data_IF_289709148644
#
_entry.id   IF_289709148644
#
_cell.length_a   1.000
_cell.length_b   1.000
_cell.length_c   1.000
_cell.angle_alpha   90.00
_cell.angle_beta   90.00
_cell.angle_gamma   90.00
#
_symmetry.space_group_name_H-M   'P 1'
#
loop_
_entity.id
_entity.type
_entity.pdbx_description
1 polymer ?
#
# COMPACT_ATOMS: atom_id res chain seq x y z
N UNK A 1 89.73 -12.20 -64.17
CA UNK A 1 90.74 -13.66 -64.09
C UNK A 1 90.13 -13.87 -62.48
N UNK A 2 89.45 -15.13 -62.58
CA UNK A 2 89.39 -16.20 -62.36
C UNK A 2 89.09 -16.54 -60.13
N UNK A 3 87.98 -17.10 -60.04
CA UNK A 3 87.85 -18.40 -58.81
C UNK A 3 88.42 -17.83 -57.75
N UNK A 4 87.65 -18.00 -56.65
CA UNK A 4 87.62 -19.36 -55.87
C UNK A 4 86.51 -19.26 -54.53
N UNK A 5 85.58 -19.76 -54.83
CA UNK A 5 84.12 -20.30 -53.69
C UNK A 5 85.02 -20.71 -52.65
N UNK A 6 84.03 -20.25 -51.39
CA UNK A 6 84.28 -21.06 -49.86
C UNK A 6 83.09 -20.77 -49.32
N UNK A 7 82.81 -22.14 -49.10
CA UNK A 7 81.54 -22.46 -48.44
C UNK A 7 81.54 -22.03 -46.78
N UNK A 8 81.19 -21.49 -46.04
CA UNK A 8 80.68 -20.88 -44.89
C UNK A 8 79.46 -21.29 -44.12
N UNK A 9 78.60 -22.13 -44.05
CA UNK A 9 77.68 -22.62 -43.75
C UNK A 9 77.25 -21.35 -41.61
N UNK A 10 77.04 -20.11 -41.95
CA UNK A 10 76.74 -19.84 -41.07
C UNK A 10 75.39 -19.73 -40.13
N UNK A 11 75.21 -20.86 -39.35
CA UNK A 11 73.75 -20.60 -38.41
C UNK A 11 73.02 -19.60 -37.76
N UNK A 12 72.23 -19.10 -38.73
CA UNK A 12 71.20 -18.25 -38.15
C UNK A 12 70.58 -18.82 -36.96
N UNK A 13 70.92 -18.41 -35.96
CA UNK A 13 69.94 -18.40 -34.75
C UNK A 13 68.63 -17.59 -35.13
N UNK A 14 67.41 -17.83 -35.34
CA UNK A 14 66.04 -17.15 -35.39
C UNK A 14 65.89 -17.60 -33.88
N UNK A 15 66.42 -16.24 -33.10
CA UNK A 15 65.40 -15.67 -31.99
C UNK A 15 64.34 -15.19 -32.19
N UNK A 16 63.23 -16.35 -32.49
CA UNK A 16 61.73 -16.33 -32.15
C UNK A 16 61.26 -15.40 -31.07
N UNK A 17 61.56 -13.64 -31.49
CA UNK A 17 60.51 -12.93 -30.41
C UNK A 17 58.94 -13.73 -30.44
N UNK A 18 58.43 -14.10 -29.05
CA UNK A 18 56.99 -14.52 -29.33
C UNK A 18 56.24 -13.82 -29.34
N UNK A 19 55.73 -13.44 -30.86
CA UNK A 19 54.06 -12.43 -30.36
C UNK A 19 53.52 -13.22 -29.75
N UNK A 20 53.27 -12.74 -28.47
CA UNK A 20 51.71 -12.93 -27.35
C UNK A 20 50.75 -12.44 -28.10
N UNK A 21 50.30 -13.94 -28.85
CA UNK A 21 48.90 -14.33 -29.45
C UNK A 21 48.07 -13.32 -28.79
N UNK A 22 47.61 -12.72 -29.01
CA UNK A 22 46.19 -11.78 -28.44
C UNK A 22 44.95 -12.74 -28.65
N UNK A 23 44.91 -13.94 -27.42
CA UNK A 23 43.57 -14.89 -27.37
C UNK A 23 42.41 -13.45 -27.32
N UNK A 24 41.20 -14.08 -28.41
CA UNK A 24 40.47 -13.35 -28.54
C UNK A 24 39.75 -13.44 -27.68
N UNK A 25 38.45 -12.64 -26.60
CA UNK A 25 37.39 -12.93 -25.50
C UNK A 25 36.95 -14.37 -25.25
N UNK A 26 36.49 -14.69 -27.08
CA UNK A 26 35.34 -15.63 -27.23
C UNK A 26 36.41 -17.05 -26.92
N UNK A 27 37.67 -17.13 -27.53
CA UNK A 27 39.15 -18.07 -27.26
C UNK A 27 38.43 -18.34 -25.96
N UNK A 28 38.75 -17.42 -24.46
CA UNK A 28 39.44 -17.31 -23.58
C UNK A 28 37.97 -17.66 -22.57
N UNK A 29 36.47 -17.39 -23.16
CA UNK A 29 35.48 -18.24 -22.53
C UNK A 29 34.89 -19.31 -22.72
N UNK A 30 35.67 -19.70 -24.58
CA UNK A 30 35.37 -21.13 -24.66
C UNK A 30 36.02 -22.13 -24.04
N UNK A 31 37.69 -21.88 -23.29
CA UNK A 31 39.38 -22.76 -22.64
C UNK A 31 37.63 -22.67 -21.42
N UNK A 32 36.94 -21.86 -20.87
CA UNK A 32 36.15 -22.68 -19.24
C UNK A 32 37.10 -22.48 -18.03
N UNK A 33 38.17 -21.83 -18.19
CA UNK A 33 39.68 -21.21 -17.19
C UNK A 33 39.16 -20.19 -16.34
N UNK A 34 38.35 -20.43 -15.32
CA UNK A 34 38.12 -19.10 -14.61
C UNK A 34 39.48 -17.82 -14.87
N UNK A 35 40.58 -18.18 -14.53
CA UNK A 35 41.95 -17.49 -13.93
C UNK A 35 42.53 -16.46 -15.50
N UNK A 36 42.22 -17.44 -16.20
CA UNK A 36 42.17 -16.53 -17.75
C UNK A 36 41.07 -15.83 -17.83
N UNK A 37 40.20 -15.80 -17.70
CA UNK A 37 38.84 -15.00 -17.76
C UNK A 37 39.31 -13.50 -17.18
N UNK A 38 39.62 -14.00 -15.65
CA UNK A 38 39.84 -13.06 -14.46
C UNK A 38 41.07 -12.16 -15.36
N UNK A 39 42.28 -12.54 -15.61
CA UNK A 39 43.59 -12.36 -16.13
C UNK A 39 42.68 -11.19 -17.67
N UNK A 40 42.32 -11.59 -18.16
CA UNK A 40 41.93 -11.00 -19.69
C UNK A 40 40.72 -9.67 -19.05
N UNK A 41 40.18 -10.33 -18.52
CA UNK A 41 39.23 -9.19 -17.84
C UNK A 41 40.15 -8.02 -17.45
N UNK A 42 41.05 -8.07 -16.25
CA UNK A 42 41.87 -7.30 -15.85
C UNK A 42 43.02 -6.60 -17.39
N UNK A 43 43.15 -6.91 -18.00
CA UNK A 43 43.60 -6.71 -19.33
C UNK A 43 43.08 -5.37 -19.91
N UNK A 44 42.14 -6.27 -20.46
CA UNK A 44 40.89 -4.82 -21.33
C UNK A 44 40.40 -3.65 -20.12
N UNK A 45 39.95 -4.25 -18.99
CA UNK A 45 40.06 -2.84 -17.80
C UNK A 45 41.48 -2.05 -18.12
N UNK A 46 42.59 -2.31 -17.97
CA UNK A 46 43.85 -1.78 -17.77
C UNK A 46 44.06 -1.11 -19.08
N UNK A 47 43.95 -1.57 -20.50
CA UNK A 47 43.62 -1.24 -21.88
C UNK A 47 42.63 0.30 -22.04
N UNK A 48 41.15 0.00 -21.18
CA UNK A 48 39.81 1.10 -21.54
C UNK A 48 40.97 2.44 -20.69
N UNK A 49 41.49 2.23 -19.00
CA UNK A 49 42.27 3.13 -18.36
C UNK A 49 42.95 4.00 -19.67
N UNK A 50 43.82 3.35 -20.23
CA UNK A 50 44.97 3.49 -21.16
C UNK A 50 44.19 4.78 -22.19
N UNK A 51 43.20 3.67 -22.88
CA UNK A 51 42.85 4.82 -23.96
C UNK A 51 42.07 5.47 -23.23
N UNK A 52 41.57 6.07 -22.59
CA UNK A 52 40.99 7.11 -21.54
C UNK A 52 41.69 8.30 -21.56
N UNK A 53 42.78 7.74 -20.87
CA UNK A 53 43.58 9.11 -21.28
C UNK A 53 44.31 9.37 -22.10
N UNK A 54 44.91 8.65 -23.57
CA UNK A 54 45.18 9.16 -24.26
C UNK A 54 43.85 10.29 -25.06
N UNK A 55 42.75 9.62 -25.04
CA UNK A 55 41.78 10.19 -25.36
C UNK A 55 41.73 11.61 -24.72
N UNK A 56 41.76 11.68 -23.33
CA UNK A 56 41.73 13.13 -23.09
C UNK A 56 42.82 13.88 -23.24
N UNK A 57 44.00 13.39 -23.84
CA UNK A 57 44.81 14.22 -23.79
C UNK A 57 44.72 14.37 -25.65
N UNK A 58 44.26 13.69 -26.16
CA UNK A 58 43.82 14.20 -27.78
C UNK A 58 43.21 15.47 -27.53
N UNK A 59 41.73 15.14 -26.67
CA UNK A 59 41.05 16.21 -26.51
C UNK A 59 41.49 17.51 -25.98
N UNK A 60 42.20 17.09 -25.15
CA UNK A 60 43.06 18.42 -24.80
C UNK A 60 43.92 19.43 -25.98
N UNK A 61 44.82 18.43 -26.85
CA UNK A 61 45.53 18.86 -27.76
C UNK A 61 44.48 19.57 -28.85
N UNK A 62 43.24 19.00 -29.47
CA UNK A 62 42.45 19.35 -29.93
C UNK A 62 41.71 20.44 -29.38
N UNK A 63 41.37 21.07 -28.22
CA UNK A 63 41.10 22.07 -27.89
C UNK A 63 41.76 23.39 -27.65
N UNK A 64 43.13 23.28 -28.15
CA UNK A 64 44.15 24.23 -28.33
C UNK A 64 44.33 24.28 -29.78
N UNK A 65 44.22 23.71 -30.63
CA UNK A 65 43.88 23.98 -32.30
C UNK A 65 43.09 24.47 -32.93
N UNK A 66 41.86 23.54 -32.07
CA UNK A 66 40.22 24.30 -32.61
C UNK A 66 40.25 25.75 -32.50
N UNK A 67 40.22 26.17 -32.97
CA UNK A 67 39.70 27.35 -33.46
C UNK A 67 38.31 28.23 -33.91
N UNK A 68 38.24 27.34 -34.38
CA UNK A 68 36.36 26.98 -34.43
C UNK A 68 35.41 26.26 -33.19
N UNK A 69 35.62 26.99 -32.27
CA UNK A 69 34.71 26.30 -31.08
C UNK A 69 33.19 26.04 -31.19
N UNK A 70 32.82 25.59 -31.34
CA UNK A 70 31.66 24.70 -31.81
C UNK A 70 31.24 24.38 -30.42
N UNK A 71 31.15 25.43 -29.23
CA UNK A 71 30.36 25.02 -28.15
C UNK A 71 29.02 24.25 -27.97
N UNK A 72 28.66 23.49 -27.16
CA UNK A 72 27.34 22.48 -27.21
C UNK A 72 26.52 23.48 -26.65
N UNK A 73 25.30 23.57 -27.26
CA UNK A 73 24.14 24.18 -26.58
C UNK A 73 23.52 23.57 -25.37
N UNK A 74 23.40 24.00 -24.56
CA UNK A 74 22.35 23.55 -23.10
C UNK A 74 21.96 24.37 -22.32
N UNK A 75 20.58 23.93 -21.93
CA UNK A 75 19.69 24.46 -21.17
C UNK A 75 19.87 24.03 -19.51
N UNK A 76 19.56 25.25 -18.77
CA UNK A 76 20.27 25.44 -17.43
C UNK A 76 19.13 25.23 -16.72
N UNK A 77 18.25 24.80 -15.34
CA UNK A 77 17.73 25.63 -14.28
C UNK A 77 18.02 25.81 -12.92
N UNK A 78 17.55 26.78 -12.06
CA UNK A 78 18.03 26.80 -11.07
C UNK A 78 18.06 25.75 -10.19
N UNK A 79 18.51 24.70 -9.19
CA UNK A 79 17.91 24.19 -8.17
C UNK A 79 17.71 25.14 -6.76
N UNK A 80 16.28 24.97 -6.21
CA UNK A 80 15.49 25.67 -5.40
C UNK A 80 15.43 24.81 -4.32
N UNK A 81 15.42 25.13 -3.03
CA UNK A 81 14.64 24.25 -1.96
C UNK A 81 13.15 24.25 -2.19
N UNK A 82 12.41 23.47 -2.24
CA UNK A 82 11.04 23.50 -1.83
C UNK A 82 10.45 22.52 -0.93
N UNK A 83 9.01 22.44 -0.62
CA UNK A 83 8.46 21.18 0.09
C UNK A 83 8.33 20.08 -0.83
N UNK A 84 8.18 19.43 -0.37
CA UNK A 84 8.45 17.72 -1.38
C UNK A 84 7.84 16.98 -0.44
N UNK A 85 6.65 16.76 -1.11
CA UNK A 85 5.97 15.63 -0.23
C UNK A 85 6.22 14.40 -1.14
N UNK A 86 6.33 13.48 -0.67
CA UNK A 86 6.40 11.82 -1.00
C UNK A 86 5.10 10.87 -0.32
N UNK A 87 4.57 10.37 -1.41
CA UNK A 87 3.49 9.70 -1.43
C UNK A 87 3.73 8.06 -1.79
N UNK A 88 3.04 7.12 -1.57
CA UNK A 88 3.32 5.74 -1.34
C UNK A 88 1.60 5.69 -2.27
N UNK A 89 1.78 5.17 -3.34
CA UNK A 89 0.39 5.09 -3.92
C UNK A 89 -0.12 3.42 -4.12
N UNK A 90 -1.02 3.22 -3.52
CA UNK A 90 -1.70 1.84 -2.96
C UNK A 90 -2.95 1.85 -3.41
N UNK A 91 -3.73 0.41 -3.55
CA UNK A 91 -4.86 0.37 -3.77
C UNK A 91 -6.06 -0.36 -2.71
N UNK A 92 -6.47 -0.18 -2.51
CA UNK A 92 -7.34 -0.69 -1.41
C UNK A 92 -8.77 -0.71 -2.17
N UNK A 93 -9.69 -2.21 -1.08
CA UNK A 93 -10.82 -2.20 -1.33
C UNK A 93 -11.98 -1.22 0.23
N UNK A 94 -12.70 -0.63 -0.76
CA UNK A 94 -13.71 -0.34 0.56
C UNK A 94 -14.67 -1.59 0.81
N UNK A 95 -14.60 -1.51 2.50
CA UNK A 95 -15.51 -2.38 3.58
C UNK A 95 -16.37 -1.83 4.44
N UNK A 96 -16.95 -2.45 5.47
CA UNK A 96 -17.57 -2.71 6.10
C UNK A 96 -17.77 -3.15 7.53
N UNK A 97 -17.26 -3.51 8.83
CA UNK A 97 -17.67 -4.87 9.55
C UNK A 97 -18.94 -4.59 9.88
N UNK A 98 -20.27 -3.71 9.71
CA UNK A 98 -21.26 -3.70 9.40
C UNK A 98 -22.26 -4.32 8.42
N UNK A 99 -21.26 -5.51 7.69
CA UNK A 99 -22.40 -5.99 6.69
C UNK A 99 -22.29 -7.79 6.83
N UNK A 100 -23.69 -8.19 7.02
CA UNK A 100 -23.91 -9.56 7.89
C UNK A 100 -24.87 -10.20 6.94
N UNK A 101 -25.08 -11.29 6.99
CA UNK A 101 -26.41 -11.97 6.64
C UNK A 101 -27.06 -12.33 8.06
N UNK A 102 -28.48 -12.25 8.00
CA UNK A 102 -29.53 -12.05 9.15
C UNK A 102 -29.63 -13.64 8.75
N UNK A 103 -29.59 -14.20 9.90
CA UNK A 103 -30.07 -16.07 10.44
C UNK A 103 -30.97 -16.05 10.96
N UNK A 104 -32.17 -16.87 11.48
CA UNK A 104 -32.61 -17.24 12.00
C UNK A 104 -32.28 -17.91 13.52
N UNK A 105 -32.29 -17.88 14.60
CA UNK A 105 -31.72 -18.42 15.55
C UNK A 105 -32.57 -19.81 16.11
N UNK A 106 -33.83 -20.06 15.77
CA UNK A 106 -34.53 -21.53 15.81
C UNK A 106 -34.75 -21.71 14.50
N UNK A 107 -35.31 -22.75 13.71
CA UNK A 107 -36.29 -23.42 12.92
C UNK A 107 -37.28 -22.69 13.35
N UNK A 108 -38.36 -22.74 11.81
CA UNK A 108 -39.90 -22.31 12.06
C UNK A 108 -40.20 -21.84 10.21
N UNK A 109 -41.48 -21.87 9.67
CA UNK A 109 -41.58 -20.87 8.88
C UNK A 109 -42.04 -19.65 8.91
N UNK A 110 -41.31 -18.91 7.70
CA UNK A 110 -41.96 -17.38 8.11
C UNK A 110 -43.16 -17.08 7.46
N UNK A 111 -43.94 -16.32 9.00
CA UNK A 111 -44.78 -16.01 8.97
C UNK A 111 -45.13 -14.42 8.21
N UNK A 112 -44.35 -13.60 8.46
CA UNK A 112 -44.59 -12.02 8.34
C UNK A 112 -43.22 -11.56 7.61
N UNK A 113 -43.01 -10.64 7.05
CA UNK A 113 -41.26 -9.94 6.79
C UNK A 113 -42.34 -8.47 6.56
N UNK A 114 -41.53 -7.60 7.83
CA UNK A 114 -41.97 -6.42 8.05
C UNK A 114 -40.90 -4.98 7.43
N UNK A 115 -40.21 -5.56 6.34
CA UNK A 115 -38.92 -4.74 5.81
C UNK A 115 -39.42 -5.00 4.24
N UNK A 116 -38.32 -4.35 4.02
CA UNK A 116 -38.55 -4.30 2.56
C UNK A 116 -36.97 -3.68 2.26
N UNK A 117 -36.48 -4.20 0.73
CA UNK A 117 -35.36 -4.09 0.21
C UNK A 117 -34.93 -2.34 0.06
N UNK A 118 -33.79 -1.82 0.20
CA UNK A 118 -33.58 -0.60 0.39
C UNK A 118 -34.19 0.17 1.85
N UNK A 119 -34.93 -0.45 2.59
CA UNK A 119 -35.13 0.65 3.79
C UNK A 119 -34.28 0.29 4.72
N UNK A 120 -34.09 2.05 5.24
CA UNK A 120 -33.47 1.91 6.95
C UNK A 120 -33.54 1.37 8.04
N UNK A 121 -33.16 1.07 8.75
CA UNK A 121 -33.72 0.49 9.62
C UNK A 121 -33.01 0.55 11.55
N UNK A 122 -33.69 0.80 12.32
CA UNK A 122 -32.54 0.97 13.34
C UNK A 122 -32.53 -0.53 14.22
N UNK A 123 -31.04 -0.34 14.98
CA UNK A 123 -30.97 -1.78 15.87
C UNK A 123 -32.31 -2.11 16.78
N UNK A 124 -32.59 -3.64 17.31
CA UNK A 124 -33.64 -3.55 17.55
C UNK A 124 -35.09 -4.21 16.40
N UNK A 125 -35.04 -2.52 15.42
CA UNK A 125 -36.06 -3.33 14.74
C UNK A 125 -36.50 -4.67 14.32
N UNK A 126 -38.34 -5.07 14.47
CA UNK A 126 -38.81 -6.31 13.71
C UNK A 126 -38.33 -6.13 12.52
N UNK A 127 -37.66 -6.93 11.84
CA UNK A 127 -37.55 -7.45 10.17
C UNK A 127 -38.45 -8.87 9.83
N UNK A 128 -38.67 -9.67 11.12
CA UNK A 128 -39.21 -10.65 10.07
C UNK A 128 -39.93 -11.73 11.73
N UNK A 129 -41.05 -12.43 11.46
CA UNK A 129 -42.21 -13.43 12.79
C UNK A 129 -41.55 -14.58 12.22
N UNK A 130 -41.12 -15.59 12.79
CA UNK A 130 -42.10 -16.90 12.56
C UNK A 130 -42.93 -17.26 13.12
N UNK A 131 -43.16 -18.58 12.71
CA UNK A 131 -44.35 -19.36 13.51
C UNK A 131 -43.96 -19.94 15.00
N UNK A 132 -44.79 -19.57 16.02
CA UNK A 132 -44.10 -19.67 17.05
C UNK A 132 -44.41 -21.52 17.38
N UNK A 133 -45.12 -22.07 16.81
CA UNK A 133 -45.43 -23.46 16.72
C UNK A 133 -46.46 -23.72 18.23
N UNK A 134 -47.20 -22.28 18.69
CA UNK A 134 -48.06 -22.60 19.82
C UNK A 134 -47.12 -22.40 21.31
N UNK A 135 -46.05 -22.09 21.10
CA UNK A 135 -44.99 -21.23 22.43
C UNK A 135 -45.92 -20.06 23.21
N UNK A 136 -46.16 -19.41 22.09
CA UNK A 136 -47.68 -17.76 22.58
C UNK A 136 -48.67 -18.85 23.53
N UNK A 137 -49.16 -19.62 23.13
CA UNK A 137 -50.17 -20.29 23.99
C UNK A 137 -50.04 -21.10 25.40
N UNK A 138 -48.65 -21.93 25.20
CA UNK A 138 -48.02 -22.21 26.17
C UNK A 138 -47.62 -21.20 27.10
N UNK A 139 -46.87 -20.16 26.74
CA UNK A 139 -46.44 -19.01 27.56
C UNK A 139 -47.85 -18.25 28.41
N UNK A 140 -48.68 -18.04 27.52
CA UNK A 140 -50.11 -17.84 28.25
C UNK A 140 -50.60 -18.25 29.30
N UNK A 141 -50.61 -19.78 28.76
CA UNK A 141 -51.16 -21.02 30.34
C UNK A 141 -50.04 -21.27 30.98
N UNK A 142 -49.05 -21.03 31.28
CA UNK A 142 -47.51 -21.05 32.23
C UNK A 142 -47.74 -19.36 32.71
N UNK A 143 -48.04 -18.76 32.37
CA UNK A 143 -48.60 -17.01 32.96
C UNK A 143 -49.68 -16.98 34.19
N UNK A 144 -50.69 -17.71 33.60
CA UNK A 144 -51.99 -18.02 34.54
C UNK A 144 -51.51 -18.87 35.61
N UNK A 145 -51.21 -20.09 35.44
CA UNK A 145 -50.21 -20.74 36.42
C UNK A 145 -49.54 -20.38 37.55
N UNK A 146 -48.96 -19.18 36.88
CA UNK A 146 -47.63 -18.84 37.36
C UNK A 146 -48.29 -18.06 38.56
N UNK A 147 -49.57 -17.42 38.03
CA UNK A 147 -50.48 -16.43 38.73
C UNK A 147 -51.03 -16.74 39.83
N UNK A 148 -51.03 -18.21 39.93
CA UNK A 148 -52.21 -18.51 41.11
C UNK A 148 -50.89 -19.02 41.91
N UNK A 149 -49.68 -19.40 41.27
CA UNK A 149 -48.52 -20.20 42.17
C UNK A 149 -48.06 -19.09 43.42
N UNK A 150 -48.28 -17.75 42.39
CA UNK A 150 -47.85 -16.31 43.08
C UNK A 150 -48.26 -15.88 44.50
N UNK A 151 -49.72 -15.92 44.09
CA UNK A 151 -50.81 -15.64 45.22
C UNK A 151 -50.47 -16.68 45.92
N UNK A 152 -50.39 -18.45 46.24
CA UNK A 152 -50.57 -19.03 47.30
C UNK A 152 -48.89 -18.75 48.04
N UNK A 153 -47.96 -18.42 47.09
CA UNK A 153 -46.71 -18.26 47.86
C UNK A 153 -46.84 -16.73 48.82
N UNK A 154 -47.65 -15.91 48.07
CA UNK A 154 -48.02 -14.77 48.86
C UNK A 154 -48.45 -14.86 50.33
N UNK A 155 -49.27 -15.64 50.08
CA UNK A 155 -50.32 -16.18 51.14
C UNK A 155 -49.60 -17.16 52.36
N UNK A 156 -48.94 -18.16 52.17
CA UNK A 156 -48.34 -18.64 52.90
C UNK A 156 -47.11 -18.12 53.52
N UNK A 157 -46.08 -17.15 52.88
CA UNK A 157 -45.48 -16.46 53.40
C UNK A 157 -46.19 -15.32 53.84
N UNK A 158 -47.49 -14.72 54.16
CA UNK A 158 -47.89 -13.72 55.50
C UNK A 158 -48.24 -14.66 56.42
N UNK A 159 -48.76 -15.99 56.05
CA UNK A 159 -48.73 -16.52 57.35
C UNK A 159 -47.74 -16.63 58.22
N UNK A 160 -46.51 -17.27 57.35
CA UNK A 160 -45.52 -18.15 57.75
C UNK A 160 -45.33 -16.43 58.61
N UNK A 161 -44.75 -15.72 58.20
CA UNK A 161 -44.16 -13.94 58.72
C UNK A 161 -45.32 -13.59 59.92
N UNK A 162 -46.42 -13.90 60.32
CA UNK A 162 -47.08 -14.01 61.44
C UNK A 162 -46.54 -15.32 62.51
N UNK A 163 -45.79 -16.14 62.27
CA UNK A 163 -45.84 -17.57 63.03
C UNK A 163 -47.44 -18.18 63.48
N UNK A 164 -47.86 -18.38 62.05
CA UNK A 164 -48.94 -19.56 62.05
C UNK A 164 -49.19 -19.76 60.75
N UNK A 165 -49.13 -21.66 60.83
CA UNK A 165 -48.87 -22.26 59.79
C UNK A 165 -47.61 -23.17 59.59
N UNK A 166 -47.33 -23.69 59.15
CA UNK A 166 -46.36 -24.76 58.60
C UNK A 166 -45.01 -24.31 57.69
N UNK A 167 -44.13 -24.44 57.86
CA UNK A 167 -42.97 -23.88 57.06
C UNK A 167 -42.11 -24.76 56.25
N UNK A 168 -43.03 -26.24 56.16
CA UNK A 168 -43.15 -27.03 54.54
C UNK A 168 -43.85 -26.62 54.09
N UNK A 169 -44.75 -25.76 54.26
CA UNK A 169 -45.75 -25.10 53.05
C UNK A 169 -45.45 -23.91 52.44
N UNK A 170 -45.20 -23.00 53.14
CA UNK A 170 -44.22 -22.12 52.46
C UNK A 170 -43.22 -22.55 51.92
N UNK A 171 -42.86 -23.09 52.24
CA UNK A 171 -41.16 -23.97 51.23
C UNK A 171 -41.82 -23.93 50.20
N UNK A 172 -42.89 -25.11 50.09
CA UNK A 172 -43.47 -25.33 48.74
C UNK A 172 -43.97 -24.43 47.65
N UNK A 173 -44.61 -23.84 48.19
CA UNK A 173 -45.34 -22.40 47.74
C UNK A 173 -44.49 -21.42 46.94
N UNK A 174 -43.19 -21.20 47.33
CA UNK A 174 -42.21 -20.48 46.92
C UNK A 174 -41.42 -21.20 45.89
N UNK A 175 -41.41 -22.29 46.18
CA UNK A 175 -40.23 -23.93 45.52
C UNK A 175 -41.25 -23.52 44.32
N UNK A 176 -42.44 -23.89 44.34
CA UNK A 176 -43.48 -23.92 43.35
C UNK A 176 -43.40 -22.50 42.62
N UNK A 177 -43.72 -21.17 43.24
CA UNK A 177 -43.61 -20.03 41.85
C UNK A 177 -42.42 -19.68 41.89
N UNK A 178 -41.02 -19.72 42.21
CA UNK A 178 -40.26 -19.73 41.26
C UNK A 178 -39.81 -20.89 40.26
N UNK A 179 -39.66 -22.05 40.11
CA UNK A 179 -40.09 -22.92 39.53
C UNK A 179 -40.95 -22.78 38.27
N UNK A 180 -41.84 -22.21 38.34
CA UNK A 180 -43.26 -21.48 37.55
C UNK A 180 -41.75 -19.98 36.48
N UNK A 181 -41.78 -19.42 37.28
CA UNK A 181 -41.39 -18.00 37.45
C UNK A 181 -39.83 -18.63 36.21
N UNK A 182 -39.01 -19.38 36.48
CA UNK A 182 -37.84 -19.52 35.78
C UNK A 182 -38.74 -20.23 34.43
N UNK A 183 -39.72 -21.04 34.50
CA UNK A 183 -39.95 -21.89 32.93
C UNK A 183 -40.63 -20.77 32.31
N UNK A 184 -41.00 -19.56 32.57
CA UNK A 184 -41.69 -18.43 32.13
C UNK A 184 -40.54 -18.01 31.18
N UNK A 185 -39.10 -17.61 31.98
CA UNK A 185 -38.56 -16.92 31.30
C UNK A 185 -37.95 -17.75 30.17
N UNK A 186 -37.74 -19.53 30.70
CA UNK A 186 -37.20 -20.03 29.53
C UNK A 186 -38.06 -20.20 28.38
N UNK A 187 -39.58 -20.21 28.52
CA UNK A 187 -40.22 -20.14 27.16
C UNK A 187 -40.63 -18.99 26.18
N UNK A 188 -40.34 -17.71 27.01
CA UNK A 188 -40.04 -16.60 26.80
C UNK A 188 -38.81 -16.23 25.87
N UNK A 189 -37.90 -16.80 26.29
CA UNK A 189 -36.64 -16.44 25.80
C UNK A 189 -36.91 -17.32 24.55
N UNK A 190 -37.39 -18.66 24.17
CA UNK A 190 -37.75 -19.40 22.92
C UNK A 190 -38.29 -18.35 22.26
N UNK A 191 -39.63 -17.85 22.49
CA UNK A 191 -40.55 -16.85 21.76
C UNK A 191 -39.74 -16.13 20.96
N UNK A 192 -38.98 -15.41 22.24
CA UNK A 192 -38.28 -13.95 21.06
C UNK A 192 -37.22 -14.09 20.42
N UNK A 193 -36.74 -15.37 20.34
CA UNK A 193 -36.03 -16.15 19.11
C UNK A 193 -36.85 -16.36 17.67
N UNK A 194 -37.88 -16.48 17.71
CA UNK A 194 -39.15 -16.23 16.82
C UNK A 194 -39.31 -15.17 16.21
N UNK A 195 -38.88 -14.09 16.80
CA UNK A 195 -38.79 -12.58 16.40
C UNK A 195 -37.53 -12.47 15.65
N UNK A 196 -36.93 -11.92 14.34
CA UNK A 196 -35.80 -11.47 14.01
C UNK A 196 -35.93 -10.32 14.39
N UNK A 197 -35.25 -9.80 14.76
CA UNK A 197 -34.96 -8.07 15.17
C UNK A 197 -33.35 -7.44 14.45
N UNK A 198 -33.06 -6.46 13.83
CA UNK A 198 -31.85 -5.83 13.32
C UNK A 198 -30.58 -5.76 14.10
N UNK A 199 -29.37 -6.29 14.38
CA UNK A 199 -28.75 -6.28 15.39
C UNK A 199 -28.05 -4.67 15.66
N UNK A 200 -27.89 -4.41 14.42
CA UNK A 200 -27.87 -2.88 14.26
C UNK A 200 -28.43 -1.97 13.43
N UNK A 201 -28.18 -0.64 13.44
CA UNK A 201 -28.91 0.35 12.53
C UNK A 201 -28.17 0.29 10.96
N UNK A 202 -29.03 0.11 10.31
CA UNK A 202 -28.42 0.37 8.82
C UNK A 202 -29.25 0.14 7.61
N UNK A 203 -29.38 -0.17 6.18
CA UNK A 203 -30.36 -0.24 5.07
C UNK A 203 -30.20 -1.96 4.84
N UNK A 204 -31.20 -2.18 4.81
CA UNK A 204 -31.89 -4.21 3.96
C UNK A 204 -31.37 -3.91 2.83
N UNK A 205 -30.49 -4.81 2.48
CA UNK A 205 -30.11 -4.96 1.23
C UNK A 205 -30.56 -5.62 0.13
N UNK A 206 -30.35 -6.80 0.37
CA UNK A 206 -31.48 -7.87 0.04
C UNK A 206 -32.11 -8.96 0.99
N UNK A 207 -33.14 -9.47 0.32
CA UNK A 207 -34.03 -10.20 1.12
C UNK A 207 -33.89 -11.49 0.41
N UNK A 208 -33.70 -12.49 0.80
CA UNK A 208 -33.32 -13.87 -0.27
C UNK A 208 -34.70 -14.92 0.19
N UNK A 209 -35.44 -14.83 1.44
CA UNK A 209 -36.37 -15.84 2.09
C UNK A 209 -38.16 -15.07 1.93
N UNK A 210 -38.96 -15.82 1.16
CA UNK A 210 -40.44 -15.07 1.07
C UNK A 210 -40.94 -15.46 2.29
N UNK A 211 -42.27 -15.23 2.83
CA UNK A 211 -43.19 -15.48 3.51
C UNK A 211 -43.86 -16.72 2.77
N UNK A 212 -43.93 -17.82 4.22
CA UNK A 212 -44.45 -19.50 3.85
C UNK A 212 -43.25 -20.00 3.79
N UNK A 213 -42.19 -20.08 3.79
CA UNK A 213 -41.14 -21.15 3.49
C UNK A 213 -40.29 -21.44 5.05
N UNK A 214 -39.76 -22.30 4.98
CA UNK A 214 -39.29 -22.99 5.95
C UNK A 214 -38.01 -22.36 6.32
N UNK A 215 -37.36 -22.34 7.52
CA UNK A 215 -35.74 -21.67 7.23
C UNK A 215 -35.40 -22.51 9.37
N UNK A 216 -34.28 -22.10 8.68
CA UNK A 216 -33.14 -22.96 10.00
C UNK A 216 -31.75 -22.33 10.42
N UNK A 217 -31.34 -22.66 11.34
CA UNK A 217 -29.96 -21.89 11.63
C UNK A 217 -29.01 -22.86 10.57
N UNK A 218 -28.22 -21.54 10.17
CA UNK A 218 -26.89 -22.27 8.91
C UNK A 218 -26.99 -22.34 7.92
N UNK A 219 -25.97 -22.43 7.26
CA UNK A 219 -25.59 -21.95 5.47
C UNK A 219 -27.43 -22.59 4.86
N UNK A 220 -27.14 -21.23 3.87
CA UNK A 220 -28.96 -21.50 2.81
C UNK A 220 -29.83 -20.96 3.53
N UNK A 221 -29.91 -20.57 4.37
CA UNK A 221 -31.50 -20.02 5.31
C UNK A 221 -31.40 -18.06 5.69
N UNK A 222 -30.34 -18.03 5.11
CA UNK A 222 -30.08 -16.64 4.99
C UNK A 222 -31.54 -15.77 4.94
N UNK A 223 -32.33 -14.91 5.59
CA UNK A 223 -33.03 -14.37 5.85
C UNK A 223 -33.00 -12.95 4.83
N UNK A 224 -32.00 -12.41 5.24
CA UNK A 224 -31.86 -11.11 4.48
C UNK A 224 -30.24 -10.31 5.06
N UNK A 225 -29.75 -9.53 4.32
CA UNK A 225 -28.71 -8.92 4.21
C UNK A 225 -29.11 -7.57 4.93
N UNK A 226 -27.89 -7.36 6.00
CA UNK A 226 -28.58 -5.56 6.31
C UNK A 226 -26.61 -5.38 5.97
N UNK A 227 -26.72 -3.68 5.86
CA UNK A 227 -25.92 -2.93 6.07
C UNK A 227 -25.17 -1.71 6.32
N UNK A 228 -24.41 -0.72 6.83
CA UNK A 228 -24.49 0.12 7.55
C UNK A 228 -23.32 0.53 6.37
N UNK A 229 -23.79 2.12 5.62
CA UNK A 229 -22.95 2.77 5.31
C UNK A 229 -22.44 3.79 5.41
N UNK A 230 -22.54 4.20 6.97
CA UNK A 230 -22.21 5.17 7.78
C UNK A 230 -20.39 5.09 8.12
N UNK A 231 -20.39 3.76 8.47
CA UNK A 231 -19.05 3.40 8.62
C UNK A 231 -17.85 2.76 7.70
N UNK A 232 -17.92 2.98 6.63
CA UNK A 232 -16.89 2.86 6.11
C UNK A 232 -15.29 2.88 5.92
N UNK A 233 -14.61 1.90 5.58
CA UNK A 233 -12.78 1.65 5.46
C UNK A 233 -12.49 1.27 4.65
N UNK A 234 -11.26 1.33 4.17
CA UNK A 234 -10.51 0.45 3.01
C UNK A 234 -9.64 -0.42 3.67
N UNK A 235 -9.66 -1.23 3.02
CA UNK A 235 -8.61 -2.01 3.42
C UNK A 235 -7.70 -1.95 2.48
N UNK A 236 -6.49 -1.36 2.96
CA UNK A 236 -5.18 -2.05 1.51
C UNK A 236 -4.21 -2.70 2.75
N UNK A 237 -3.30 -3.28 1.40
CA UNK A 237 -1.87 -4.27 2.28
C UNK A 237 -1.13 -3.13 1.82
N UNK A 238 -0.43 -2.84 2.60
CA UNK A 238 1.28 -2.07 2.69
C UNK A 238 2.71 -3.33 3.02
N UNK A 239 3.45 -2.64 2.36
CA UNK A 239 4.43 -3.21 1.84
C UNK A 239 5.27 -3.53 3.22
N UNK A 240 6.18 -4.16 4.40
CA UNK A 240 6.93 -3.99 5.35
C UNK A 240 7.80 -3.06 5.34
N UNK A 241 8.44 -2.25 4.20
CA UNK A 241 9.31 -1.57 3.92
C UNK A 241 8.78 0.00 4.45
N UNK A 242 7.27 0.47 4.81
CA UNK A 242 6.78 1.29 5.16
C UNK A 242 6.01 1.58 6.45
N UNK A 243 7.11 0.46 7.36
CA UNK A 243 5.91 0.36 8.62
C UNK A 243 6.41 1.33 9.71
N UNK A 244 7.25 1.82 9.45
CA UNK A 244 7.90 3.43 10.62
C UNK A 244 7.51 4.45 9.74
N UNK A 245 6.68 4.71 8.87
CA UNK A 245 6.19 5.69 7.81
C UNK A 245 4.95 5.39 7.93
N UNK A 246 4.26 4.71 7.74
CA UNK A 246 2.57 4.66 8.19
C UNK A 246 2.22 4.51 9.12
N UNK A 247 1.84 5.11 9.76
CA UNK A 247 1.36 5.08 11.39
C UNK A 247 -0.13 5.71 11.42
N UNK A 248 -0.92 5.57 12.80
CA UNK A 248 -2.24 5.63 12.44
C UNK A 248 -2.14 7.42 12.83
N UNK A 249 -3.08 8.06 12.33
CA UNK A 249 -3.40 9.24 12.17
C UNK A 249 -3.02 10.03 11.26
N UNK A 250 -2.20 9.22 10.13
CA UNK A 250 -1.65 10.02 8.93
C UNK A 250 -2.60 10.09 7.68
N UNK A 251 -2.85 11.27 7.31
CA UNK A 251 -3.32 12.06 6.24
C UNK A 251 -3.12 10.91 4.65
N UNK A 252 -4.42 10.07 4.38
CA UNK A 252 -4.22 9.82 3.24
C UNK A 252 -5.51 10.42 2.13
N UNK A 253 -4.84 10.37 1.09
CA UNK A 253 -5.71 11.05 -0.57
C UNK A 253 -6.56 9.44 -1.16
N UNK A 254 -7.65 9.97 -1.06
CA UNK A 254 -8.03 8.35 -1.08
C UNK A 254 -9.10 9.08 -2.92
N UNK A 255 -9.22 8.56 -3.94
CA UNK A 255 -9.57 8.58 -5.03
C UNK A 255 -9.99 7.27 -5.64
N UNK A 256 -11.36 7.48 -5.97
CA UNK A 256 -12.35 6.54 -6.61
C UNK A 256 -12.25 6.65 -8.11
N UNK A 257 -11.58 5.90 -8.85
CA UNK A 257 -11.93 6.14 -10.27
C UNK A 257 -13.64 5.58 -10.67
N UNK A 258 -14.32 4.89 -10.12
CA UNK A 258 -15.31 4.83 -11.09
C UNK A 258 -16.26 6.23 -10.44
N UNK A 259 -16.40 6.94 -9.24
CA UNK A 259 -17.06 7.77 -9.00
C UNK A 259 -16.31 9.13 -9.45
N UNK A 260 -15.38 8.90 -9.85
CA UNK A 260 -14.67 10.12 -10.16
C UNK A 260 -14.42 11.39 -8.77
N UNK A 261 -14.38 10.64 -7.81
CA UNK A 261 -14.17 11.69 -6.71
C UNK A 261 -12.56 11.10 -5.59
N UNK A 262 -12.29 12.56 -5.27
CA UNK A 262 -11.30 12.40 -4.39
C UNK A 262 -11.85 12.51 -3.02
N UNK A 263 -11.67 12.16 -1.62
CA UNK A 263 -11.92 12.28 -0.47
C UNK A 263 -10.29 12.47 0.40
N UNK A 264 -10.46 13.22 1.37
CA UNK A 264 -9.26 13.20 2.19
C UNK A 264 -9.83 12.00 3.49
N UNK A 265 -9.12 12.08 4.23
CA UNK A 265 -9.01 10.43 4.96
C UNK A 265 -7.87 10.30 5.68
N UNK A 266 -7.89 9.24 6.77
CA UNK A 266 -7.13 8.74 7.98
C UNK A 266 -6.59 7.91 8.10
N UNK A 267 -5.79 7.19 8.30
CA UNK A 267 -4.97 6.19 8.63
C UNK A 267 -6.21 5.60 10.13
N UNK A 268 -6.62 4.71 10.19
CA UNK A 268 -7.67 4.64 11.53
C UNK A 268 -6.97 3.60 12.53
N UNK A 269 -6.52 2.47 11.88
CA UNK A 269 -5.83 1.38 12.24
C UNK A 269 -4.70 0.63 11.07
N UNK A 270 -3.38 0.43 12.00
CA UNK A 270 -2.68 -0.39 11.35
C UNK A 270 -2.24 -1.30 12.14
N UNK A 271 -2.37 -3.16 11.24
CA UNK A 271 -2.25 -3.88 11.85
C UNK A 271 -0.64 -4.33 12.61
N UNK A 272 -0.44 -5.06 13.51
CA UNK A 272 0.51 -5.62 14.26
C UNK A 272 1.25 -6.81 13.59
N UNK A 273 0.10 -7.54 12.82
CA UNK A 273 0.80 -8.65 11.96
C UNK A 273 1.15 -8.18 10.46
N UNK A 274 2.03 -8.96 10.63
CA UNK A 274 2.61 -9.02 9.09
C UNK A 274 2.34 -10.07 8.22
N UNK A 275 1.84 -10.26 6.69
CA UNK A 275 1.24 -11.02 6.34
C UNK A 275 2.72 -11.74 5.26
N UNK A 276 3.10 -13.14 6.01
CA UNK A 276 4.31 -13.77 5.79
C UNK A 276 4.67 -13.95 4.22
N UNK A 277 3.75 -14.23 3.08
CA UNK A 277 3.96 -14.97 1.90
C UNK A 277 3.47 -13.60 1.23
N UNK A 278 3.34 -12.67 1.36
CA UNK A 278 3.50 -11.24 0.60
C UNK A 278 4.13 -9.98 1.19
N UNK A 279 4.59 -10.31 2.00
CA UNK A 279 5.02 -9.44 3.25
C UNK A 279 4.68 -7.76 3.45
N UNK A 280 3.57 -8.13 3.73
CA UNK A 280 2.47 -6.51 3.76
C UNK A 280 1.88 -6.77 4.85
N UNK A 281 1.78 -5.28 5.32
CA UNK A 281 0.39 -5.42 6.80
C UNK A 281 -0.30 -4.79 6.48
N UNK A 282 -1.37 -5.00 6.93
CA UNK A 282 -2.98 -4.15 6.41
C UNK A 282 -3.46 -2.80 7.24
N UNK A 283 -3.93 -1.74 6.53
CA UNK A 283 -4.40 -0.58 7.14
C UNK A 283 -5.25 -0.03 6.86
N UNK A 284 -6.19 0.02 7.99
CA UNK A 284 -7.79 0.54 7.84
C UNK A 284 -7.75 2.02 7.34
N UNK A 285 -8.61 2.68 6.71
CA UNK A 285 -8.49 4.09 6.34
C UNK A 285 -9.87 4.31 6.96
N UNK A 286 -10.24 5.15 7.15
CA UNK A 286 -11.95 5.71 7.47
C UNK A 286 -11.88 6.35 6.71
N UNK A 287 -12.96 5.92 5.73
CA UNK A 287 -13.84 7.17 4.41
C UNK A 287 -15.09 7.89 4.98
N UNK A 288 -15.27 8.59 5.35
CA UNK A 288 -16.26 9.70 5.21
C UNK A 288 -17.41 9.22 4.19
N UNK A 289 -18.36 9.02 4.67
CA UNK A 289 -19.80 8.30 3.34
C UNK A 289 -21.11 9.83 3.51
N UNK A 290 -20.69 10.68 3.94
CA UNK A 290 -22.20 11.37 4.00
C UNK A 290 -23.27 11.20 3.15
N UNK A 291 -22.61 10.85 1.98
CA UNK A 291 -23.76 10.72 0.90
C UNK A 291 -24.56 9.32 0.37
N UNK A 292 -23.64 8.11 1.00
CA UNK A 292 -23.47 7.33 1.34
C UNK A 292 -23.85 6.84 -0.66
N UNK A 293 -23.08 7.32 -0.98
CA UNK A 293 -22.55 6.89 -2.60
C UNK A 293 -21.18 6.21 -2.99
N UNK A 294 -20.82 5.86 -1.99
CA UNK A 294 -19.13 5.19 -1.54
C UNK A 294 -19.83 4.00 -0.84
N UNK A 295 -19.96 2.47 -1.78
CA UNK A 295 -20.30 0.97 -1.82
C UNK A 295 -19.11 -0.05 -1.38
N UNK A 296 -19.90 -1.05 -0.32
CA UNK A 296 -18.67 -1.85 -0.30
C UNK A 296 -17.96 -2.60 -1.65
N UNK A 297 -16.55 -2.87 -1.82
CA UNK A 297 -15.91 -3.61 -2.73
C UNK A 297 -15.92 -2.31 -3.74
N UNK A 298 -15.88 -1.13 -3.80
CA UNK A 298 -15.35 -0.13 -4.33
C UNK A 298 -13.56 -0.59 -4.34
N UNK A 299 -13.10 -0.33 -5.35
CA UNK A 299 -11.72 0.02 -5.74
C UNK A 299 -11.49 1.34 -5.43
N UNK A 300 -10.61 2.14 -4.46
CA UNK A 300 -9.98 2.70 -4.46
C UNK A 300 -8.11 3.11 -4.68
N UNK A 301 -7.55 4.15 -5.21
CA UNK A 301 -6.16 4.77 -4.93
C UNK A 301 -5.90 5.58 -4.26
N UNK A 302 -4.99 4.79 -3.26
CA UNK A 302 -4.86 6.08 -1.97
C UNK A 302 -3.64 6.47 -2.04
N UNK A 303 -3.15 7.68 -1.83
CA UNK A 303 -1.60 7.89 -1.58
C UNK A 303 -1.60 8.37 -0.29
N UNK A 304 -1.03 7.71 0.24
CA UNK A 304 -0.49 8.08 1.84
C UNK A 304 1.33 8.64 2.12
N UNK A 305 0.86 9.50 2.70
CA UNK A 305 2.31 10.51 2.61
C UNK A 305 2.99 9.76 3.77
N UNK A 306 4.33 9.05 3.03
CA UNK A 306 5.23 8.90 3.32
C UNK A 306 6.72 9.45 4.35
N UNK A 307 7.06 10.43 3.35
CA UNK A 307 8.03 10.93 3.93
C UNK A 307 7.43 12.70 3.75
N UNK A 308 8.07 13.58 4.10
CA UNK A 308 7.96 15.59 4.15
C UNK A 308 9.28 16.23 4.56
N UNK A 309 9.54 16.76 3.27
CA UNK A 309 10.88 17.73 3.52
C UNK A 309 10.60 19.52 3.22
N UNK A 310 10.51 19.86 3.95
CA UNK A 310 10.22 21.39 3.44
C UNK A 310 10.98 22.18 2.53
N UNK A 311 12.80 21.80 2.79
CA UNK A 311 13.84 22.02 2.03
C UNK A 311 14.24 21.26 1.22
N UNK A 312 13.59 20.59 0.70
CA UNK A 312 14.24 19.54 -0.37
C UNK A 312 14.87 20.24 -1.65
N UNK A 313 15.51 19.90 -2.39
CA UNK A 313 16.03 19.63 -3.82
C UNK A 313 15.81 18.71 -3.97
N UNK A 314 14.65 19.27 -5.32
CA UNK A 314 14.42 18.29 -6.44
C UNK A 314 14.79 18.36 -8.00
N UNK A 315 15.03 17.30 -8.63
CA UNK A 315 16.01 17.65 -9.74
C UNK A 315 15.24 16.82 -10.72
N UNK A 316 14.99 16.52 -12.23
CA UNK A 316 14.18 15.45 -12.93
C UNK A 316 15.51 14.73 -12.65
N UNK A 317 14.72 13.49 -12.96
CA UNK A 317 15.69 11.98 -12.91
C UNK A 317 16.56 11.61 -14.12
N UNK A 318 15.84 12.50 -15.48
CA UNK A 318 16.57 12.40 -16.61
C UNK A 318 18.05 13.01 -16.88
N UNK A 319 18.27 14.15 -15.76
CA UNK A 319 19.29 14.29 -15.67
C UNK A 319 20.57 13.77 -14.66
N UNK A 320 20.04 13.05 -13.96
CA UNK A 320 21.11 11.91 -13.35
C UNK A 320 21.67 11.35 -14.40
N UNK A 321 22.96 11.08 -14.53
CA UNK A 321 24.13 10.16 -14.31
C UNK A 321 24.89 9.49 -14.08
N UNK A 322 25.57 7.95 -13.89
CA UNK A 322 26.21 6.77 -13.51
C UNK A 322 27.50 6.96 -14.03
N UNK A 323 28.28 6.73 -12.65
CA UNK A 323 29.82 6.17 -13.40
C UNK A 323 29.79 5.29 -13.50
N UNK A 324 31.01 4.38 -14.17
CA UNK A 324 31.35 2.79 -14.16
C UNK A 324 31.64 2.55 -12.62
N UNK A 325 31.20 3.42 -11.26
CA UNK A 325 32.14 2.93 -10.34
C UNK A 325 30.39 2.87 -9.36
N UNK A 326 29.15 3.11 -10.18
CA UNK A 326 28.05 3.24 -9.70
C UNK A 326 27.34 4.53 -8.96
N UNK A 327 28.84 5.37 -8.90
CA UNK A 327 28.04 6.75 -8.25
C UNK A 327 27.67 7.60 -9.35
N UNK A 328 26.27 8.34 -8.49
CA UNK A 328 25.42 8.84 -9.41
C UNK A 328 26.05 10.97 -9.50
N UNK A 329 26.14 11.26 -10.59
CA UNK A 329 26.33 12.67 -10.66
C UNK A 329 25.24 13.63 -11.55
N UNK A 330 25.64 14.86 -11.37
CA UNK A 330 24.85 15.66 -12.54
C UNK A 330 25.96 16.74 -12.69
N UNK A 331 25.86 17.62 -14.30
CA UNK A 331 26.38 18.06 -14.21
C UNK A 331 25.68 20.12 -13.86
N UNK A 332 26.48 20.61 -13.52
CA UNK A 332 26.24 22.29 -13.02
C UNK A 332 27.05 23.08 -14.15
N UNK A 333 26.91 24.40 -14.14
CA UNK A 333 27.26 25.41 -14.54
C UNK A 333 28.45 26.39 -13.64
N UNK A 334 29.42 26.81 -14.21
CA UNK A 334 30.40 27.42 -13.39
C UNK A 334 30.78 28.66 -14.06
N UNK A 335 31.35 29.30 -13.83
CA UNK A 335 32.37 30.63 -14.67
C UNK A 335 31.15 31.23 -15.88
N UNK A 336 30.10 31.63 -15.72
CA UNK A 336 29.08 32.42 -16.05
C UNK A 336 29.34 33.31 -17.04
N UNK A 337 29.83 33.35 -18.18
CA UNK A 337 30.34 34.93 -18.46
C UNK A 337 29.01 35.39 -19.32
N UNK A 338 28.84 36.72 -19.72
CA UNK A 338 27.48 37.93 -20.38
C UNK A 338 27.73 37.11 -21.58
N UNK A 339 28.27 36.40 -22.31
CA UNK A 339 27.96 36.00 -23.54
C UNK A 339 27.10 34.91 -23.69
N UNK A 340 26.76 34.27 -22.49
CA UNK A 340 26.43 32.98 -22.04
C UNK A 340 27.24 31.46 -22.55
N UNK A 341 28.39 32.15 -22.28
CA UNK A 341 29.56 30.78 -22.58
C UNK A 341 29.93 30.80 -21.00
N UNK A 342 29.67 29.33 -20.29
CA UNK A 342 30.08 28.54 -18.95
C UNK A 342 30.86 27.68 -19.36
N UNK A 343 31.28 27.03 -18.29
CA UNK A 343 31.80 25.72 -17.59
C UNK A 343 31.08 24.56 -17.68
N UNK A 344 31.32 23.58 -17.81
CA UNK A 344 30.82 22.23 -17.21
C UNK A 344 31.50 21.42 -16.05
N UNK A 345 30.61 21.67 -14.84
CA UNK A 345 31.64 21.00 -13.58
C UNK A 345 30.53 19.89 -13.17
N UNK A 346 31.31 18.85 -12.98
CA UNK A 346 30.76 17.23 -12.58
C UNK A 346 30.35 17.56 -11.18
N UNK A 347 29.19 17.14 -10.79
CA UNK A 347 29.28 17.12 -9.33
C UNK A 347 28.62 16.05 -8.65
N UNK A 348 29.27 15.09 -7.79
CA UNK A 348 28.74 13.73 -7.45
C UNK A 348 27.56 14.33 -6.37
N UNK A 349 26.54 13.18 -6.73
CA UNK A 349 25.33 13.64 -6.12
C UNK A 349 24.76 12.33 -5.00
N UNK A 350 24.06 12.47 -3.87
CA UNK A 350 23.02 11.15 -3.00
C UNK A 350 22.11 11.80 -3.38
N UNK A 351 20.68 10.80 -3.58
CA UNK A 351 19.61 10.94 -4.22
C UNK A 351 18.84 10.32 -3.07
N UNK A 352 17.82 11.40 -2.57
CA UNK A 352 16.45 10.44 -1.82
C UNK A 352 15.03 9.95 -2.21
N UNK A 353 14.44 10.04 -1.66
CA UNK A 353 13.28 9.47 -2.42
C UNK A 353 12.57 10.28 -3.92
N UNK A 354 12.09 9.36 -4.40
CA UNK A 354 11.26 9.70 -5.80
C UNK A 354 10.26 9.80 -6.15
N UNK A 355 9.54 10.77 -7.04
CA UNK A 355 8.28 10.62 -7.27
C UNK A 355 7.64 11.55 -8.27
N UNK A 356 7.71 10.47 -9.20
CA UNK A 356 6.98 10.29 -10.53
C UNK A 356 8.57 10.86 -11.30
N UNK A 357 8.87 11.98 -12.06
CA UNK A 357 9.53 12.16 -12.76
C UNK A 357 10.97 12.83 -11.94
N UNK A 358 10.93 13.30 -10.47
CA UNK A 358 11.64 13.90 -9.94
C UNK A 358 11.68 13.01 -8.96
N UNK A 359 13.44 13.70 -8.36
CA UNK A 359 13.49 12.91 -7.35
C UNK A 359 14.40 14.11 -6.58
N UNK A 360 14.61 13.96 -5.15
CA UNK A 360 15.19 13.94 -3.81
C UNK A 360 16.84 14.04 -4.54
N UNK A 361 17.64 15.39 -3.87
CA UNK A 361 19.16 15.37 -3.55
C UNK A 361 19.52 15.85 -2.47
N UNK A 362 19.99 14.57 -1.57
CA UNK A 362 20.23 14.85 -0.28
C UNK A 362 21.74 15.88 0.14
N UNK A 363 22.55 15.64 -1.41
CA UNK A 363 23.70 16.69 -1.48
C UNK A 363 23.49 17.84 -1.04
N UNK A 364 24.20 18.78 0.02
CA UNK A 364 24.09 19.94 0.20
C UNK A 364 24.43 20.95 -1.32
N UNK A 365 24.08 21.73 -1.56
CA UNK A 365 24.57 22.37 -2.96
C UNK A 365 24.26 23.60 -2.42
N UNK A 366 25.43 25.27 -2.66
CA UNK A 366 25.33 25.94 -2.69
C UNK A 366 24.09 26.97 -2.84
N UNK A 367 23.37 27.77 -2.42
CA UNK A 367 22.54 28.36 -2.75
C UNK A 367 22.54 28.88 -4.22
N UNK A 368 21.45 28.64 -4.96
CA UNK A 368 21.33 29.41 -6.45
C UNK A 368 22.59 28.50 -7.84
N UNK A 369 22.58 26.79 -7.47
CA UNK A 369 23.52 26.33 -8.18
C UNK A 369 22.38 25.95 -9.89
N UNK A 370 23.40 26.22 -10.64
CA UNK A 370 22.82 26.17 -12.29
C UNK A 370 22.91 24.86 -12.73
N UNK A 371 22.12 23.80 -12.67
CA UNK A 371 22.21 22.47 -13.40
C UNK A 371 21.83 22.26 -14.86
N UNK A 372 22.79 21.64 -15.27
CA UNK A 372 22.34 21.64 -16.94
C UNK A 372 21.18 20.52 -16.63
N UNK A 373 19.73 20.83 -17.91
CA UNK A 373 18.95 20.11 -17.84
C UNK A 373 18.78 19.16 -19.22
N UNK A 374 19.24 19.99 -20.61
CA UNK A 374 19.57 19.77 -21.78
C UNK A 374 20.63 19.48 -22.02
N UNK A 375 20.87 18.60 -22.94
CA UNK A 375 22.70 18.52 -23.25
C UNK A 375 23.24 18.00 -21.99
N UNK A 376 22.67 17.19 -20.89
CA UNK A 376 23.88 17.12 -19.88
C UNK A 376 24.51 15.60 -20.63
N UNK A 377 24.07 14.98 -21.42
CA UNK A 377 24.46 13.63 -21.85
C UNK A 377 25.81 13.68 -22.87
N UNK A 378 25.91 15.21 -23.53
CA UNK A 378 26.49 15.44 -24.57
C UNK A 378 27.87 16.36 -24.12
N UNK A 379 27.74 16.83 -23.30
CA UNK A 379 29.05 17.35 -22.53
C UNK A 379 29.74 16.44 -21.38
N UNK A 380 31.03 17.16 -21.13
CA UNK A 380 32.17 16.24 -20.10
C UNK A 380 32.47 17.22 -19.07
N UNK A 381 33.04 17.13 -17.62
CA UNK A 381 33.36 17.85 -17.01
C UNK A 381 34.70 18.70 -17.57
N UNK A 382 34.27 20.28 -16.88
CA UNK A 382 35.61 21.08 -17.65
C UNK A 382 35.58 21.28 -18.93
N UNK A 383 34.56 21.23 -19.55
CA UNK A 383 33.98 21.50 -20.87
C UNK A 383 33.09 22.72 -21.17
N UNK A 384 33.72 23.52 -22.14
CA UNK A 384 33.10 25.12 -22.44
C UNK A 384 31.84 24.25 -23.32
N UNK A 385 30.71 25.75 -22.93
CA UNK A 385 29.63 24.88 -23.25
C UNK A 385 28.31 26.51 -23.53
N UNK A 386 27.75 26.84 -24.27
CA UNK A 386 27.10 27.90 -24.75
C UNK A 386 25.28 27.26 -23.96
N UNK A 387 24.75 28.77 -23.06
CA UNK A 387 23.85 28.41 -22.57
C UNK A 387 22.72 28.86 -23.23
N UNK A 388 21.54 28.41 -23.70
CA UNK A 388 20.44 28.59 -24.33
C UNK A 388 19.58 29.27 -23.55
N UNK A 389 19.11 30.96 -24.00
CA UNK A 389 18.48 31.59 -22.45
C UNK A 389 17.11 30.46 -22.25
N UNK A 390 16.89 31.04 -20.85
CA UNK A 390 15.96 30.32 -20.26
C UNK A 390 14.72 30.89 -20.49
N UNK A 391 13.44 29.88 -21.02
CA UNK A 391 12.31 30.18 -20.97
C UNK A 391 12.00 29.59 -18.92
N UNK A 392 11.50 30.35 -18.18
CA UNK A 392 11.48 29.72 -16.65
C UNK A 392 10.53 28.93 -16.86
N UNK A 393 10.97 27.25 -16.81
CA UNK A 393 9.83 26.80 -17.14
C UNK A 393 9.04 26.58 -15.38
N UNK A 394 8.05 26.92 -15.02
CA UNK A 394 6.88 26.40 -13.65
C UNK A 394 6.95 25.20 -13.83
N UNK A 395 7.49 24.28 -12.88
CA UNK A 395 7.73 23.29 -12.08
C UNK A 395 6.20 23.00 -11.68
#
# INVERSE_FOLDING_TARGET
MKYIYAFIASTIILTSCGEKTITSVEDVISSGNLSEMRAKKKEIETNQKQINIELETLVSAISIYDTIKRLPLVTTFTAKKTLFNHHVELQGNVTTKKNILVYPEVPGIIKDIRVREGQFVTKGKLLAVLSDGGISDQLAQLETQTKLAKTTYERQKSLWDKKIGSEIEYLKAETSYYANKNAIKQLKSQYEKTRIVAPFSGIIDDIYKEEGMVIAPGQGSELLRIINLNDMYIDADVPESYITTVTKGKHVEVYFPILKKTVQAEVRHVSNHINPNNRTFKVEIKVPNPKQDIKPNLTAKLKINDYKNEKAILIPQSIISENAIGQQYIYAITNKKVNGEANVQKIIIETGKTQGDIIEVLTSFTNDLEIIKEGARSVTNGQAVRILSNESIKL
#
